data_IF_675793194231
#
_entry.id   IF_675793194231
#
_cell.length_a   1.000
_cell.length_b   1.000
_cell.length_c   1.000
_cell.angle_alpha   90.00
_cell.angle_beta   90.00
_cell.angle_gamma   90.00
#
_symmetry.space_group_name_H-M   'P 1'
#
loop_
_entity.id
_entity.type
_entity.pdbx_description
1 polymer ?
#
# COMPACT_ATOMS: atom_id res chain seq x y z
N UNK A 1 5.27 50.08 12.54
CA UNK A 1 5.47 49.47 11.10
C UNK A 1 6.78 49.65 10.56
N UNK A 2 6.66 48.37 9.48
CA UNK A 2 7.95 48.18 8.48
C UNK A 2 8.27 49.39 7.75
N UNK A 3 7.42 50.30 7.31
CA UNK A 3 7.56 51.13 6.42
C UNK A 3 8.06 52.51 7.50
N UNK A 4 8.02 52.46 8.76
CA UNK A 4 8.56 54.03 9.55
C UNK A 4 10.01 53.02 10.04
N UNK A 5 10.09 51.88 10.45
CA UNK A 5 11.72 51.72 9.95
C UNK A 5 12.37 51.64 8.69
N UNK A 6 11.82 51.63 8.32
CA UNK A 6 12.66 51.71 6.58
C UNK A 6 13.13 53.28 6.65
N UNK A 7 12.11 54.27 6.68
CA UNK A 7 12.29 55.31 6.46
C UNK A 7 13.19 55.81 8.00
N UNK A 8 13.58 55.61 9.20
CA UNK A 8 14.26 55.78 10.46
C UNK A 8 15.58 55.41 9.80
N UNK A 9 15.59 53.86 8.74
CA UNK A 9 17.27 53.65 8.66
C UNK A 9 17.60 54.35 7.89
N UNK A 10 17.21 54.91 6.37
CA UNK A 10 16.79 55.83 4.98
C UNK A 10 17.99 57.25 6.11
N UNK A 11 17.05 57.75 6.73
CA UNK A 11 17.99 58.72 7.80
C UNK A 11 18.99 59.21 8.75
N UNK A 12 18.92 57.57 9.04
CA UNK A 12 20.59 57.24 9.93
C UNK A 12 21.69 56.84 8.85
N UNK A 13 21.50 56.37 7.48
CA UNK A 13 22.26 56.57 6.56
C UNK A 13 22.38 57.55 6.07
N UNK A 14 21.72 58.42 5.91
CA UNK A 14 21.73 59.78 5.07
C UNK A 14 22.48 60.81 6.27
N UNK A 15 22.30 60.63 7.62
CA UNK A 15 23.11 61.18 8.38
C UNK A 15 24.78 60.74 8.27
N UNK A 16 24.52 59.57 8.29
CA UNK A 16 26.37 59.55 8.00
C UNK A 16 26.92 59.80 6.71
N UNK A 17 26.02 60.28 6.10
CA UNK A 17 26.59 60.55 4.34
C UNK A 17 26.66 59.88 3.46
N UNK A 18 25.57 58.69 3.51
CA UNK A 18 25.63 57.59 2.71
C UNK A 18 24.37 58.14 1.52
N UNK A 19 24.48 58.03 0.10
CA UNK A 19 23.61 58.22 -0.27
C UNK A 19 22.17 57.31 -0.58
N UNK A 20 20.88 57.15 -0.64
CA UNK A 20 19.70 56.59 -0.51
C UNK A 20 20.06 55.64 -2.09
N UNK A 21 20.27 55.97 -2.96
CA UNK A 21 20.60 55.59 -4.36
C UNK A 21 21.58 54.44 -4.55
N UNK A 22 22.44 54.58 -3.18
CA UNK A 22 23.59 53.52 -3.74
C UNK A 22 23.99 52.46 -2.11
N UNK A 23 22.67 51.63 -1.32
CA UNK A 23 22.82 51.08 -0.14
C UNK A 23 23.80 49.73 -0.49
N UNK A 24 24.18 49.09 -1.25
CA UNK A 24 25.36 48.48 -2.26
C UNK A 24 26.52 49.12 -1.43
N UNK A 25 27.00 50.23 -1.72
CA UNK A 25 28.16 50.42 -0.79
C UNK A 25 28.52 50.91 0.20
N UNK A 26 27.28 50.60 1.26
CA UNK A 26 27.46 50.83 2.82
C UNK A 26 28.40 49.86 3.40
N UNK A 27 29.29 49.81 4.15
CA UNK A 27 29.70 48.77 4.89
C UNK A 27 29.02 47.91 5.82
N UNK A 28 29.09 46.60 5.44
CA UNK A 28 28.69 45.61 6.22
C UNK A 28 28.22 46.05 8.02
N UNK A 29 29.05 46.71 8.63
CA UNK A 29 29.82 46.71 10.04
C UNK A 29 28.22 47.68 10.06
N UNK A 30 28.42 49.01 9.12
CA UNK A 30 27.50 50.27 9.39
C UNK A 30 26.26 50.38 9.17
N UNK A 31 25.97 48.89 7.95
CA UNK A 31 24.20 48.62 7.80
C UNK A 31 24.00 47.87 8.91
N UNK A 32 24.82 47.25 9.33
CA UNK A 32 23.94 46.39 10.90
C UNK A 32 23.81 47.71 11.72
N UNK A 33 24.26 48.38 12.04
CA UNK A 33 24.59 49.58 13.25
C UNK A 33 23.13 50.19 12.97
N UNK A 34 23.12 50.66 11.64
CA UNK A 34 22.06 51.40 11.23
C UNK A 34 20.78 50.66 11.35
N UNK A 35 20.44 49.62 10.88
CA UNK A 35 19.63 48.64 11.10
C UNK A 35 19.59 48.44 12.84
N UNK A 36 20.44 48.32 13.77
CA UNK A 36 19.84 48.25 14.88
C UNK A 36 19.62 49.24 15.58
N UNK A 37 20.00 50.70 15.06
CA UNK A 37 19.33 51.87 15.82
C UNK A 37 18.16 52.06 15.49
N UNK A 38 17.59 51.82 14.04
CA UNK A 38 16.70 52.55 13.49
C UNK A 38 15.22 50.96 14.08
N UNK A 39 15.51 50.16 14.60
CA UNK A 39 14.68 49.00 14.77
C UNK A 39 14.43 48.19 13.74
N UNK A 40 14.76 48.51 12.56
CA UNK A 40 14.65 47.49 11.07
C UNK A 40 14.40 46.27 11.32
N UNK A 41 15.52 45.74 11.87
CA UNK A 41 15.63 44.29 12.16
C UNK A 41 14.16 43.51 12.70
N UNK A 42 13.85 44.08 13.49
CA UNK A 42 12.77 44.14 14.72
C UNK A 42 11.44 43.97 13.78
N UNK A 43 11.34 45.42 13.57
CA UNK A 43 10.13 45.52 12.43
C UNK A 43 9.88 44.66 11.41
N UNK A 44 10.87 43.98 10.39
CA UNK A 44 10.98 43.18 9.87
C UNK A 44 10.43 41.86 10.48
N UNK A 45 11.06 41.60 11.36
CA UNK A 45 10.96 40.16 12.07
C UNK A 45 9.21 40.11 12.12
N UNK A 46 8.26 41.20 12.83
CA UNK A 46 7.48 41.75 13.31
C UNK A 46 6.54 41.45 11.86
N UNK A 47 6.80 41.78 11.04
CA UNK A 47 6.16 41.95 9.38
C UNK A 47 5.64 40.60 8.98
N UNK A 48 6.82 39.93 9.17
CA UNK A 48 7.11 38.67 8.86
C UNK A 48 6.23 37.30 9.70
N UNK A 49 6.51 37.73 10.96
CA UNK A 49 5.73 37.19 11.64
C UNK A 49 3.93 37.36 11.25
N UNK A 50 3.76 38.71 11.10
CA UNK A 50 2.28 38.81 10.73
C UNK A 50 2.00 38.33 9.41
N UNK A 51 2.74 38.22 8.40
CA UNK A 51 2.97 37.31 7.23
C UNK A 51 2.33 35.82 7.07
N UNK A 52 2.79 35.30 8.06
CA UNK A 52 2.97 34.53 8.63
C UNK A 52 1.69 33.70 9.00
N UNK A 53 1.33 34.42 9.88
CA UNK A 53 -0.18 34.09 10.57
C UNK A 53 -1.40 34.18 9.57
N UNK A 54 -1.14 35.64 8.50
CA UNK A 54 -2.50 35.83 7.73
C UNK A 54 -2.43 34.81 6.93
N UNK A 55 -1.40 33.91 6.09
CA UNK A 55 -1.06 33.26 5.55
C UNK A 55 -2.05 32.01 5.63
N UNK A 56 -1.63 31.79 7.34
CA UNK A 56 -2.01 30.38 7.76
C UNK A 56 -3.30 30.58 8.06
N UNK A 57 -3.85 31.77 8.55
CA UNK A 57 -5.19 32.24 8.80
C UNK A 57 -6.42 31.11 7.62
N UNK A 58 -5.83 30.80 6.43
CA UNK A 58 -6.61 29.99 5.47
C UNK A 58 -5.79 29.22 5.27
N UNK A 59 -6.62 27.82 5.70
CA UNK A 59 -6.38 26.32 5.38
C UNK A 59 -6.79 25.81 3.90
N UNK A 60 -6.22 25.84 3.09
CA UNK A 60 -5.94 24.95 2.01
C UNK A 60 -6.15 23.23 2.07
N UNK A 61 -6.42 22.65 1.64
CA UNK A 61 -6.21 21.17 1.11
C UNK A 61 -5.02 21.19 0.45
N UNK A 62 -4.01 20.32 0.95
CA UNK A 62 -2.29 19.91 0.54
C UNK A 62 -2.73 19.39 -1.08
N UNK A 63 -3.79 18.74 -1.55
CA UNK A 63 -4.10 17.72 -2.57
C UNK A 63 -5.65 17.70 -3.11
N UNK A 64 -5.84 16.77 -3.81
CA UNK A 64 -7.09 16.64 -4.57
C UNK A 64 -8.10 15.41 -3.17
N UNK A 65 -9.07 15.76 -2.95
CA UNK A 65 -9.73 14.66 -2.04
C UNK A 65 -10.94 14.89 -1.34
N UNK A 66 -11.66 14.08 -1.11
CA UNK A 66 -12.94 13.83 -0.34
C UNK A 66 -12.61 14.39 1.32
N UNK A 67 -13.48 15.19 1.84
CA UNK A 67 -13.31 16.00 3.15
C UNK A 67 -14.27 14.80 3.64
N UNK A 68 -13.43 14.40 5.18
CA UNK A 68 -14.65 13.33 5.64
C UNK A 68 -14.40 14.09 7.25
N UNK A 69 -14.90 13.32 8.42
CA UNK A 69 -15.04 13.80 9.80
C UNK A 69 -15.18 15.37 10.02
N UNK A 70 -15.66 16.27 9.38
CA UNK A 70 -15.89 17.48 9.55
C UNK A 70 -16.37 17.93 10.35
N UNK A 71 -15.83 18.35 11.70
CA UNK A 71 -16.67 18.93 12.79
C UNK A 71 -16.84 20.38 12.87
N UNK A 72 -15.93 21.24 11.92
CA UNK A 72 -15.97 22.70 11.94
C UNK A 72 -17.22 23.14 11.41
N UNK A 73 -18.06 23.79 12.10
CA UNK A 73 -19.38 24.76 11.45
C UNK A 73 -19.25 26.45 11.44
N UNK A 74 -19.71 26.95 10.64
CA UNK A 74 -19.42 28.27 10.21
C UNK A 74 -19.98 28.71 11.44
N UNK A 75 -18.92 30.18 11.59
CA UNK A 75 -19.37 31.57 12.68
C UNK A 75 -18.77 30.60 14.08
N UNK A 76 -18.64 29.12 14.19
CA UNK A 76 -17.82 28.85 15.32
C UNK A 76 -16.37 28.67 15.25
N UNK A 77 -15.52 29.09 16.51
CA UNK A 77 -13.97 29.10 16.58
C UNK A 77 -13.40 26.92 16.26
N UNK A 78 -12.82 27.07 15.37
CA UNK A 78 -12.11 25.87 14.74
C UNK A 78 -10.94 25.69 15.92
N UNK A 79 -11.21 24.41 16.59
CA UNK A 79 -10.44 23.92 17.50
C UNK A 79 -8.93 23.90 17.03
N UNK A 80 -8.09 24.40 17.41
CA UNK A 80 -6.57 24.32 17.80
C UNK A 80 -5.81 22.88 18.30
N UNK A 81 -6.79 21.80 18.87
CA UNK A 81 -5.70 20.48 19.72
C UNK A 81 -6.73 19.64 18.88
N UNK A 82 -7.66 19.68 17.97
CA UNK A 82 -8.01 18.38 17.33
C UNK A 82 -8.37 19.04 16.08
N UNK A 83 -8.20 17.80 15.39
CA UNK A 83 -8.06 17.59 13.69
C UNK A 83 -9.79 17.93 13.59
N UNK A 84 -10.38 19.47 13.10
CA UNK A 84 -11.02 19.24 12.51
C UNK A 84 -12.15 18.96 11.70
N UNK A 85 -11.32 18.60 10.47
CA UNK A 85 -11.80 17.46 9.37
C UNK A 85 -10.49 16.61 8.76
N UNK A 86 -10.68 15.50 7.85
CA UNK A 86 -9.63 14.74 6.96
C UNK A 86 -10.34 14.73 5.68
N UNK A 87 -9.16 14.77 4.86
CA UNK A 87 -8.57 14.53 3.56
C UNK A 87 -8.44 12.98 3.25
N UNK A 88 -9.01 12.65 2.60
CA UNK A 88 -9.04 11.56 1.66
C UNK A 88 -8.75 11.60 0.49
N UNK A 89 -8.01 11.00 -0.43
CA UNK A 89 -7.50 10.79 -1.36
C UNK A 89 -8.01 9.09 -1.74
N UNK A 90 -9.49 9.03 -2.50
CA UNK A 90 -9.68 7.78 -2.84
C UNK A 90 -9.23 6.86 -3.91
N UNK A 91 -8.39 7.78 -4.77
CA UNK A 91 -7.53 7.00 -5.79
C UNK A 91 -5.97 6.28 -5.13
N UNK A 92 -6.02 6.63 -3.95
CA UNK A 92 -4.56 5.71 -3.27
C UNK A 92 -4.75 5.29 -1.98
N UNK A 93 -5.69 3.99 -2.35
CA UNK A 93 -6.45 3.47 -1.30
C UNK A 93 -5.78 2.20 -1.44
N UNK A 94 -4.95 1.54 0.16
CA UNK A 94 -3.91 0.52 -0.05
C UNK A 94 -4.91 -0.42 1.38
N UNK A 95 -4.84 -1.71 0.54
CA UNK A 95 -5.26 -3.06 1.65
C UNK A 95 -3.72 -3.06 2.31
N UNK A 96 -4.06 -3.41 4.03
CA UNK A 96 -3.15 -3.43 5.17
C UNK A 96 -3.90 -4.66 5.50
N UNK A 97 -2.95 -5.86 5.39
CA UNK A 97 -3.16 -7.27 5.87
C UNK A 97 -2.41 -8.05 6.67
N UNK A 98 -2.12 -9.31 7.32
CA UNK A 98 -1.20 -9.50 8.09
C UNK A 98 -0.53 -10.96 7.65
N UNK A 99 0.08 -11.47 7.80
CA UNK A 99 0.60 -12.67 7.45
C UNK A 99 1.66 -13.58 7.71
N UNK A 100 1.35 -14.84 8.58
CA UNK A 100 2.29 -15.16 8.89
C UNK A 100 3.92 -15.29 8.61
N UNK A 101 4.65 -15.24 10.13
CA UNK A 101 6.24 -15.28 9.40
C UNK A 101 6.56 -16.90 8.32
N UNK A 102 5.73 -17.86 8.86
CA UNK A 102 6.07 -19.04 7.76
C UNK A 102 5.65 -18.73 6.12
N UNK A 103 4.64 -17.67 5.81
CA UNK A 103 4.23 -17.46 4.84
C UNK A 103 5.08 -16.13 3.81
N UNK A 104 5.92 -15.17 4.51
CA UNK A 104 6.89 -14.97 4.36
C UNK A 104 7.20 -15.19 2.93
N UNK A 105 8.35 -15.78 2.63
CA UNK A 105 8.74 -16.97 1.64
C UNK A 105 8.03 -16.64 0.57
N UNK A 106 6.57 -16.52 0.76
CA UNK A 106 5.96 -17.14 -0.28
C UNK A 106 5.49 -15.58 -0.79
N UNK A 107 5.36 -14.43 -0.49
CA UNK A 107 5.05 -13.30 -0.89
C UNK A 107 6.38 -12.50 -1.00
N UNK A 108 6.05 -11.70 -2.02
CA UNK A 108 6.90 -10.77 -2.72
C UNK A 108 6.46 -9.55 -2.99
N UNK A 109 6.96 -8.32 -3.12
CA UNK A 109 6.22 -6.91 -3.56
C UNK A 109 6.36 -7.22 -4.77
N UNK A 110 5.40 -6.47 -5.44
CA UNK A 110 4.81 -6.63 -6.64
C UNK A 110 3.81 -8.01 -7.06
N UNK A 111 3.48 -8.71 -6.03
CA UNK A 111 2.77 -10.42 -6.23
C UNK A 111 1.56 -9.27 -6.72
N UNK A 112 0.59 -10.29 -7.30
CA UNK A 112 -0.93 -9.93 -7.70
C UNK A 112 -1.60 -10.24 -6.49
N UNK A 113 -2.51 -8.92 -5.76
CA UNK A 113 -3.39 -9.41 -5.37
C UNK A 113 -4.89 -9.11 -5.59
N UNK A 114 -5.96 -10.24 -4.92
CA UNK A 114 -7.20 -9.36 -5.43
C UNK A 114 -7.83 -9.06 -3.70
N UNK A 115 -8.81 -8.33 -3.82
CA UNK A 115 -9.51 -7.33 -2.60
C UNK A 115 -10.67 -7.57 -2.97
N UNK A 116 -11.41 -8.04 -1.69
CA UNK A 116 -12.67 -8.50 -2.02
C UNK A 116 -13.66 -7.95 -0.72
N UNK A 117 -14.27 -6.60 -0.75
CA UNK A 117 -14.88 -5.98 -0.03
C UNK A 117 -15.88 -7.34 1.22
N UNK A 118 -15.95 -7.07 2.55
CA UNK A 118 -16.99 -8.15 2.94
C UNK A 118 -18.77 -7.23 2.76
N UNK A 119 -18.54 -5.66 2.82
CA UNK A 119 -19.52 -5.67 1.99
C UNK A 119 -20.74 -6.06 0.95
N UNK A 120 -19.77 -6.36 -0.07
CA UNK A 120 -20.11 -6.58 -1.48
C UNK A 120 -19.09 -7.47 -1.70
N UNK A 121 -19.36 -8.99 -1.57
CA UNK A 121 -18.69 -9.92 -1.92
C UNK A 121 -18.55 -10.37 -3.42
N UNK A 122 -19.68 -9.91 -4.31
CA UNK A 122 -19.32 -10.19 -5.41
C UNK A 122 -18.52 -9.03 -6.81
N UNK A 123 -18.17 -7.93 -5.76
CA UNK A 123 -16.77 -7.00 -5.85
C UNK A 123 -15.76 -7.10 -6.13
N UNK A 124 -14.89 -6.79 -7.09
CA UNK A 124 -13.01 -7.76 -6.68
C UNK A 124 -12.49 -6.53 -7.43
N UNK A 125 -11.60 -5.95 -6.38
CA UNK A 125 -10.64 -5.11 -7.14
C UNK A 125 -8.83 -5.93 -7.24
N UNK A 126 -8.81 -5.18 -7.91
CA UNK A 126 -7.10 -6.26 -8.37
C UNK A 126 -6.18 -5.32 -7.61
N UNK A 127 -4.90 -5.27 -7.43
CA UNK A 127 -3.59 -4.93 -6.59
C UNK A 127 -2.73 -5.55 -6.69
N UNK A 128 -1.24 -4.78 -6.54
CA UNK A 128 0.23 -5.49 -5.75
C UNK A 128 0.31 -5.47 -4.42
N UNK A 129 0.78 -6.20 -3.93
CA UNK A 129 2.00 -6.18 -2.61
C UNK A 129 2.56 -4.53 -2.97
N UNK A 130 2.97 -4.08 -1.95
CA UNK A 130 3.52 -2.96 -2.47
C UNK A 130 4.54 -2.66 -1.33
N UNK A 131 4.33 -3.35 0.24
CA UNK A 131 5.30 -3.60 1.00
C UNK A 131 5.06 -4.41 1.72
N UNK A 132 6.15 -5.05 2.41
CA UNK A 132 6.11 -5.72 3.78
C UNK A 132 7.01 -5.41 4.67
N UNK A 133 6.60 -4.79 5.44
CA UNK A 133 6.81 -4.75 6.96
C UNK A 133 8.16 -5.97 7.47
N UNK A 134 9.43 -5.22 7.55
CA UNK A 134 10.41 -6.20 8.36
C UNK A 134 10.07 -6.73 9.66
N UNK A 135 9.52 -6.44 10.22
CA UNK A 135 9.03 -6.52 11.48
C UNK A 135 7.97 -7.35 11.58
N UNK A 136 8.80 -8.45 12.45
CA UNK A 136 7.30 -9.70 12.85
C UNK A 136 6.64 -9.31 14.52
N UNK A 137 5.87 -9.43 14.44
CA UNK A 137 5.16 -8.99 15.92
C UNK A 137 4.89 -9.96 16.92
N UNK A 138 4.28 -9.50 18.25
CA UNK A 138 4.55 -10.85 19.13
C UNK A 138 3.69 -12.08 18.67
N UNK A 139 2.95 -12.21 17.73
CA UNK A 139 2.41 -13.53 17.34
C UNK A 139 2.76 -13.90 16.32
N UNK A 140 4.07 -13.74 15.93
CA UNK A 140 4.77 -14.52 14.47
C UNK A 140 3.81 -14.02 13.23
N UNK A 141 3.31 -12.73 13.84
CA UNK A 141 2.55 -12.25 12.02
C UNK A 141 3.27 -11.03 11.22
N UNK A 142 3.16 -10.39 10.45
CA UNK A 142 3.79 -9.39 9.98
C UNK A 142 2.88 -8.80 8.67
N UNK A 143 3.17 -7.86 8.58
CA UNK A 143 2.09 -6.80 8.04
C UNK A 143 2.58 -5.96 6.44
N UNK A 144 1.77 -6.79 5.72
CA UNK A 144 1.79 -6.25 4.43
C UNK A 144 0.55 -5.48 4.03
N UNK A 145 0.97 -4.56 2.61
CA UNK A 145 0.72 -3.28 1.95
C UNK A 145 0.69 -3.70 0.80
N UNK A 146 -0.95 -3.58 0.23
CA UNK A 146 -1.00 -4.01 -1.71
C UNK A 146 -1.81 -2.89 -1.77
N UNK A 147 -1.56 -2.29 -2.87
CA UNK A 147 -2.43 -1.38 -3.84
C UNK A 147 -3.28 -1.42 -3.99
N UNK A 148 -4.47 -0.70 -4.29
CA UNK A 148 -5.81 -1.27 -5.00
C UNK A 148 -5.89 -0.52 -5.75
N UNK A 149 -6.56 -1.14 -7.19
CA UNK A 149 -6.77 -0.33 -8.34
C UNK A 149 -7.96 -0.93 -9.06
N UNK A 150 -8.91 -0.31 -9.57
CA UNK A 150 -9.97 -0.43 -10.23
C UNK A 150 -11.36 -0.10 -9.65
N UNK A 151 -12.76 -0.20 -10.29
CA UNK A 151 -14.18 0.80 -10.41
C UNK A 151 -14.66 0.48 -8.68
N UNK A 152 -14.07 -0.80 -8.16
CA UNK A 152 -14.86 -1.02 -6.89
C UNK A 152 -14.85 0.45 -6.12
N UNK A 153 -16.14 0.29 -5.24
CA UNK A 153 -16.22 1.96 -4.54
C UNK A 153 -15.41 1.20 -2.76
N UNK A 154 -14.58 1.75 -2.73
CA UNK A 154 -13.83 1.25 -1.25
C UNK A 154 -13.79 2.40 -0.81
N UNK A 155 -13.72 2.43 0.70
CA UNK A 155 -13.98 3.28 1.62
C UNK A 155 -12.47 3.51 2.93
N UNK A 156 -11.68 4.27 3.02
CA UNK A 156 -10.95 3.81 4.30
C UNK A 156 -12.12 3.18 5.52
N UNK A 157 -11.02 2.09 6.27
CA UNK A 157 -11.77 1.71 7.51
C UNK A 157 -12.88 0.51 7.02
N UNK A 158 -12.78 0.14 5.61
CA UNK A 158 -13.49 -0.88 5.25
C UNK A 158 -12.49 -2.45 5.91
N UNK A 159 -13.42 -3.10 5.75
CA UNK A 159 -13.13 -4.70 6.41
C UNK A 159 -12.99 -5.36 4.88
N UNK A 160 -11.90 -5.38 4.44
CA UNK A 160 -11.41 -6.39 3.10
C UNK A 160 -10.89 -7.70 2.98
N UNK A 161 -11.72 -8.75 2.52
CA UNK A 161 -10.08 -10.02 2.39
C UNK A 161 -9.69 -10.08 1.21
N UNK A 162 -8.20 -10.34 1.20
CA UNK A 162 -7.43 -9.83 0.34
C UNK A 162 -6.66 -11.34 0.29
N UNK A 163 -6.89 -11.47 -1.21
CA UNK A 163 -6.11 -13.27 -1.74
C UNK A 163 -4.55 -12.91 -2.66
N UNK A 164 -3.82 -13.50 -2.00
CA UNK A 164 -2.51 -12.81 -2.76
C UNK A 164 -2.21 -14.14 -3.74
N UNK A 165 -2.12 -14.05 -5.61
CA UNK A 165 -2.29 -14.68 -5.79
C UNK A 165 -0.45 -14.40 -6.71
N UNK A 166 -0.05 -16.09 -6.93
CA UNK A 166 1.51 -16.31 -7.16
C UNK A 166 1.33 -17.41 -8.39
N UNK A 167 1.74 -16.76 -9.76
CA UNK A 167 1.70 -17.61 -10.69
C UNK A 167 3.13 -18.69 -10.45
N UNK A 168 3.33 -19.83 -10.59
CA UNK A 168 4.03 -20.56 -10.16
C UNK A 168 4.36 -21.61 -11.76
N UNK A 169 5.62 -21.20 -12.50
CA UNK A 169 5.59 -21.42 -13.67
C UNK A 169 6.04 -22.70 -13.65
N UNK A 170 6.33 -23.63 -14.95
CA UNK A 170 6.83 -24.55 -15.22
C UNK A 170 6.48 -25.90 -14.23
N UNK A 171 5.29 -26.17 -13.37
CA UNK A 171 5.11 -27.20 -12.53
C UNK A 171 4.03 -27.30 -13.23
N UNK A 172 3.92 -29.16 -12.36
CA UNK A 172 2.87 -29.66 -13.15
C UNK A 172 1.66 -29.70 -12.00
N UNK A 173 0.46 -29.56 -12.48
CA UNK A 173 -0.25 -29.26 -11.28
C UNK A 173 -1.74 -30.18 -11.88
N UNK A 174 -2.56 -31.08 -10.15
CA UNK A 174 -3.38 -31.44 -10.19
C UNK A 174 -4.38 -31.33 -9.79
N UNK A 175 -5.38 -31.52 -10.20
CA UNK A 175 -6.91 -31.53 -9.42
C UNK A 175 -6.45 -32.05 -7.58
N UNK A 176 -6.96 -31.37 -6.62
CA UNK A 176 -6.60 -32.15 -5.26
C UNK A 176 -7.69 -33.64 -5.37
N UNK A 177 -8.36 -33.42 -6.05
CA UNK A 177 -9.75 -35.07 -5.91
C UNK A 177 -8.83 -35.92 -6.40
N UNK A 178 -8.08 -35.79 -7.33
CA UNK A 178 -6.84 -36.88 -8.13
C UNK A 178 -6.00 -37.43 -7.43
N UNK A 179 -5.39 -36.75 -5.92
CA UNK A 179 -4.68 -37.30 -5.46
C UNK A 179 -5.40 -37.88 -3.88
N UNK A 180 -4.96 -39.26 -4.18
CA UNK A 180 -5.55 -40.09 -3.06
C UNK A 180 -4.40 -40.38 -2.25
N UNK A 181 -4.47 -41.12 -0.64
CA UNK A 181 -4.24 -41.80 0.23
C UNK A 181 -3.75 -43.53 0.12
N UNK A 182 -2.99 -43.77 0.03
CA UNK A 182 -2.93 -45.37 -0.43
C UNK A 182 -1.45 -45.83 0.60
N UNK A 183 -1.72 -46.49 1.88
CA UNK A 183 -0.86 -47.39 2.46
C UNK A 183 0.06 -45.96 3.10
N UNK A 184 -0.54 -44.76 3.69
CA UNK A 184 0.19 -43.77 3.69
C UNK A 184 0.94 -42.91 2.57
N UNK A 185 1.00 -43.40 1.60
CA UNK A 185 1.58 -42.02 0.45
C UNK A 185 0.55 -41.94 -0.78
N UNK A 186 1.05 -40.75 -0.80
CA UNK A 186 0.23 -40.05 -2.11
C UNK A 186 -0.18 -40.50 -3.38
N UNK A 187 -0.88 -40.87 -4.00
CA UNK A 187 -0.75 -41.93 -5.24
C UNK A 187 -1.93 -40.95 -6.32
N UNK A 188 -1.44 -41.02 -7.48
CA UNK A 188 -2.12 -40.48 -8.76
C UNK A 188 -2.53 -41.41 -9.76
N UNK A 189 -3.91 -41.87 -9.98
CA UNK A 189 -4.23 -42.53 -11.30
C UNK A 189 -4.08 -42.17 -12.52
N UNK A 190 -2.92 -43.30 -13.40
CA UNK A 190 -3.26 -42.23 -14.68
C UNK A 190 -3.78 -42.91 -15.77
N UNK A 191 -4.54 -42.47 -16.58
CA UNK A 191 -5.59 -43.50 -17.84
C UNK A 191 -4.45 -43.71 -18.74
N UNK A 192 -3.97 -44.99 -19.15
CA UNK A 192 -3.05 -45.50 -20.48
C UNK A 192 -4.03 -46.69 -21.07
N UNK A 193 -3.96 -46.80 -22.31
CA UNK A 193 -4.94 -47.60 -22.72
C UNK A 193 -6.27 -48.30 -22.37
N UNK A 194 -7.02 -47.64 -21.42
CA UNK A 194 -8.19 -47.92 -21.11
C UNK A 194 -8.22 -49.03 -19.79
N UNK A 195 -6.95 -48.54 -19.20
CA UNK A 195 -6.75 -49.33 -17.59
C UNK A 195 -5.88 -47.76 -17.03
N UNK A 196 -6.35 -47.89 -15.73
CA UNK A 196 -6.07 -47.18 -14.78
C UNK A 196 -4.48 -47.91 -14.17
N UNK A 197 -3.38 -46.67 -13.71
CA UNK A 197 -2.08 -46.59 -13.40
C UNK A 197 -2.17 -46.25 -12.63
N UNK A 198 -1.87 -46.60 -11.32
CA UNK A 198 -1.01 -45.82 -9.84
C UNK A 198 0.00 -45.58 -10.21
N UNK A 199 0.29 -44.18 -9.82
CA UNK A 199 1.61 -43.47 -9.47
C UNK A 199 1.93 -42.94 -8.35
N UNK A 200 3.10 -42.91 -7.78
CA UNK A 200 3.64 -42.57 -6.31
C UNK A 200 3.92 -41.35 -6.57
N UNK A 201 3.56 -40.18 -6.16
CA UNK A 201 3.77 -38.85 -6.41
C UNK A 201 3.95 -37.98 -5.15
N UNK A 202 5.27 -36.58 -5.11
CA UNK A 202 5.29 -36.15 -4.27
C UNK A 202 4.65 -35.09 -4.44
N UNK A 203 3.46 -34.47 -3.76
CA UNK A 203 2.93 -33.01 -3.91
C UNK A 203 3.90 -31.80 -3.39
N UNK A 204 4.19 -30.62 -3.98
CA UNK A 204 4.52 -29.74 -3.36
C UNK A 204 3.76 -28.14 -3.15
N UNK A 205 3.40 -27.19 -3.45
CA UNK A 205 2.59 -26.24 -2.74
C UNK A 205 1.31 -26.46 -3.46
N UNK A 206 0.22 -26.23 -2.83
CA UNK A 206 -1.10 -26.26 -2.81
C UNK A 206 -1.99 -25.35 -2.60
N UNK A 207 -2.99 -25.18 -3.23
CA UNK A 207 -3.95 -24.10 -2.96
C UNK A 207 -5.14 -24.29 -3.03
N UNK A 208 -6.78 -23.75 -2.67
CA UNK A 208 -7.82 -24.22 -2.46
C UNK A 208 -8.30 -25.38 -2.92
N UNK A 209 -8.27 -25.56 -4.31
CA UNK A 209 -8.62 -26.35 -5.75
C UNK A 209 -7.45 -27.75 -5.70
N UNK A 210 -5.98 -27.59 -6.14
CA UNK A 210 -4.98 -27.92 -6.73
C UNK A 210 -3.29 -28.26 -5.75
N UNK A 211 -2.89 -30.03 -6.41
CA UNK A 211 -1.73 -29.66 -5.99
C UNK A 211 -0.53 -29.37 -6.84
N UNK A 212 0.61 -28.58 -6.86
CA UNK A 212 1.60 -29.02 -7.92
C UNK A 212 2.54 -30.44 -7.60
N UNK A 213 2.95 -31.02 -8.32
CA UNK A 213 3.32 -32.61 -8.54
C UNK A 213 5.22 -32.08 -8.61
N UNK A 214 5.97 -32.41 -7.73
CA UNK A 214 7.19 -32.29 -8.16
C UNK A 214 7.86 -33.58 -8.48
N UNK A 215 7.34 -34.60 -7.73
CA UNK A 215 7.85 -36.23 -8.83
C UNK A 215 6.42 -37.07 -8.84
N UNK A 216 6.80 -37.74 -9.62
CA UNK A 216 5.83 -39.35 -9.73
C UNK A 216 5.09 -38.72 -11.15
N UNK A 217 4.68 -37.90 -12.25
CA UNK A 217 4.11 -37.22 -12.75
C UNK A 217 4.81 -37.11 -14.09
N UNK A 218 4.46 -37.15 -15.53
CA UNK A 218 4.93 -35.99 -16.50
C UNK A 218 3.84 -35.50 -17.43
N UNK A 219 4.02 -34.12 -17.68
CA UNK A 219 3.27 -33.43 -18.64
C UNK A 219 2.61 -34.08 -19.67
N UNK A 220 1.39 -34.52 -20.38
CA UNK A 220 0.92 -35.04 -20.83
C UNK A 220 -0.12 -36.17 -20.16
N UNK A 221 0.42 -36.60 -19.13
CA UNK A 221 -0.17 -37.85 -18.40
C UNK A 221 -1.82 -37.54 -18.44
N UNK A 222 -2.40 -38.28 -18.81
CA UNK A 222 -3.71 -37.98 -18.54
C UNK A 222 -4.15 -38.73 -16.99
N UNK A 223 -4.58 -37.78 -15.99
CA UNK A 223 -4.94 -38.19 -14.60
C UNK A 223 -6.57 -38.36 -14.75
N UNK A 224 -7.02 -39.64 -13.59
CA UNK A 224 -7.91 -39.69 -12.91
C UNK A 224 -8.68 -39.09 -11.90
N UNK A 225 -10.02 -37.58 -12.06
CA UNK A 225 -10.26 -37.12 -11.29
C UNK A 225 -11.44 -37.42 -10.10
N UNK A 226 -12.08 -38.13 -10.63
CA UNK A 226 -13.33 -38.79 -9.94
C UNK A 226 -13.14 -40.80 -10.06
N UNK A 227 -13.73 -41.02 -9.37
CA UNK A 227 -13.89 -42.77 -9.09
C UNK A 227 -12.67 -43.48 -8.54
N UNK A 228 -11.46 -42.74 -8.01
CA UNK A 228 -9.95 -42.98 -7.80
C UNK A 228 -10.18 -44.01 -6.84
N UNK A 229 -11.44 -43.33 -5.57
CA UNK A 229 -10.89 -43.95 -4.44
C UNK A 229 -10.17 -45.49 -3.86
N UNK A 230 -10.99 -46.23 -4.74
CA UNK A 230 -11.47 -47.65 -4.97
C UNK A 230 -10.63 -48.50 -5.80
N UNK A 231 -10.08 -47.58 -6.84
CA UNK A 231 -9.42 -48.53 -7.71
C UNK A 231 -7.98 -49.29 -7.94
N UNK A 232 -8.26 -50.42 -8.41
CA UNK A 232 -6.94 -51.21 -8.58
C UNK A 232 -5.97 -50.71 -9.59
N UNK A 233 -4.74 -50.68 -9.47
CA UNK A 233 -3.73 -50.59 -10.34
C UNK A 233 -4.42 -52.01 -11.51
N UNK A 234 -3.89 -51.41 -12.99
CA UNK A 234 -4.38 -52.02 -14.20
C UNK A 234 -5.92 -52.11 -14.09
N UNK A 235 -6.48 -51.91 -13.82
CA UNK A 235 -8.39 -51.41 -13.20
C UNK A 235 -8.91 -51.20 -14.72
N UNK A 236 -9.22 -52.20 -15.40
CA UNK A 236 -10.52 -51.29 -16.61
C UNK A 236 -10.98 -50.06 -16.43
N UNK A 237 -10.69 -49.22 -17.01
CA UNK A 237 -11.65 -48.46 -16.67
C UNK A 237 -12.52 -47.50 -18.27
N UNK A 238 -13.75 -46.73 -17.83
CA UNK A 238 -14.19 -45.89 -19.25
C UNK A 238 -14.06 -44.53 -18.93
N UNK A 239 -12.86 -44.12 -19.73
CA UNK A 239 -13.67 -42.19 -19.43
C UNK A 239 -14.75 -41.63 -19.97
N UNK A 240 -15.08 -41.38 -18.79
CA UNK A 240 -16.29 -40.10 -19.05
C UNK A 240 -15.52 -38.83 -19.28
N UNK A 241 -15.70 -37.79 -20.02
CA UNK A 241 -15.02 -36.36 -20.22
C UNK A 241 -16.07 -35.88 -20.02
N UNK A 242 -16.13 -35.05 -18.86
CA UNK A 242 -16.83 -33.69 -18.16
C UNK A 242 -16.41 -32.68 -19.65
#
# INVERSE_FOLDING_TARGET
>A
TLDKAELELKEVLVGQGYSLADTARVPAATLRLAKARSGYDLALAQYELARYEERNATLTAPFEGVIANLSARQANIASTTEAFCTVIDPRSLEASFTVLESELPLIHVGDKVEVTPFASPGERAEGRVTEINPRVDENGMTQVKASVNGAVRLFEGMNVRVSVRRSVGGQLVVPKSAVVLRSGKQVVFTAVDGKAYWNYVRTGLENAESYTIVEGLKAGDAVITSGNINLAHEAPIEISTE
#
